data_IF_271893456955
#
_entry.id   IF_271893456955
#
_cell.length_a   1.000
_cell.length_b   1.000
_cell.length_c   1.000
_cell.angle_alpha   90.00
_cell.angle_beta   90.00
_cell.angle_gamma   90.00
#
_symmetry.space_group_name_H-M   'P 1'
#
loop_
_entity.id
_entity.type
_entity.pdbx_description
1 polymer ?
#
# COMPACT_ATOMS: atom_id res chain seq x y z
N UNK A 1 -9.96 15.76 4.71
CA UNK A 1 -8.69 16.15 4.05
C UNK A 1 -8.50 15.24 2.99
N UNK A 2 -8.31 15.97 1.43
CA UNK A 2 -7.96 14.56 0.46
C UNK A 2 -7.11 14.32 0.22
N UNK A 3 -6.29 13.35 -0.48
CA UNK A 3 -4.78 12.49 -0.81
C UNK A 3 -4.06 13.50 -0.71
N UNK A 4 -3.66 14.70 -1.11
CA UNK A 4 -3.13 15.88 -1.91
C UNK A 4 -2.78 17.11 -0.88
N UNK A 5 -3.48 17.08 -0.23
CA UNK A 5 -3.11 17.62 1.14
C UNK A 5 -2.42 16.98 2.03
N UNK A 6 -3.50 15.42 2.58
CA UNK A 6 -2.62 14.54 2.82
C UNK A 6 -1.19 14.57 2.65
N UNK A 7 -0.60 14.33 1.71
CA UNK A 7 0.56 14.03 1.33
C UNK A 7 1.63 15.33 1.01
N UNK A 8 1.15 16.25 1.00
CA UNK A 8 1.45 17.94 1.30
C UNK A 8 2.37 18.19 2.88
N UNK A 9 2.18 17.17 3.27
CA UNK A 9 2.98 17.31 4.93
C UNK A 9 3.98 16.50 4.48
N UNK A 10 4.37 15.79 3.83
CA UNK A 10 5.88 14.84 3.53
C UNK A 10 7.06 15.57 2.74
N UNK A 11 8.15 15.56 3.01
CA UNK A 11 9.43 16.42 2.07
C UNK A 11 9.24 15.56 0.81
N UNK A 12 9.67 15.84 0.04
CA UNK A 12 10.35 15.26 -0.82
C UNK A 12 11.68 15.67 -1.14
N UNK A 13 12.58 14.32 -1.83
CA UNK A 13 13.98 13.99 -1.59
C UNK A 13 14.87 15.44 -2.40
N UNK A 14 13.85 14.98 -3.84
CA UNK A 14 14.39 16.21 -4.87
C UNK A 14 13.88 17.44 -4.36
N UNK A 15 15.13 18.46 -4.69
CA UNK A 15 14.70 20.02 -4.69
C UNK A 15 14.65 20.65 -5.75
N UNK A 16 14.33 20.13 -7.03
CA UNK A 16 13.96 20.63 -8.30
C UNK A 16 12.45 20.61 -8.36
N UNK A 17 11.98 21.41 -8.80
CA UNK A 17 10.61 21.90 -9.45
C UNK A 17 10.12 20.57 -10.06
N UNK A 18 8.63 19.54 -9.74
CA UNK A 18 7.94 18.79 -10.54
C UNK A 18 7.79 19.28 -11.87
N UNK A 19 7.08 18.06 -12.42
CA UNK A 19 6.77 18.09 -13.83
C UNK A 19 5.13 18.36 -13.91
N UNK A 20 4.68 18.47 -12.66
CA UNK A 20 3.24 18.55 -12.65
C UNK A 20 1.93 17.00 -13.53
N UNK A 21 1.48 17.55 -13.97
CA UNK A 21 0.42 16.51 -14.82
C UNK A 21 -0.26 16.10 -14.23
N UNK A 22 -1.38 14.84 -14.79
CA UNK A 22 -1.87 13.66 -13.96
C UNK A 22 -1.52 12.30 -14.67
N UNK A 23 -1.75 11.24 -13.37
CA UNK A 23 -2.08 9.77 -13.49
C UNK A 23 -3.33 9.30 -13.99
N UNK A 24 -3.38 8.19 -14.78
CA UNK A 24 -4.98 7.63 -14.24
C UNK A 24 -6.33 8.65 -14.88
N UNK A 25 -5.70 9.40 -16.31
CA UNK A 25 -6.90 9.69 -17.09
C UNK A 25 -7.64 8.82 -17.49
N UNK A 26 -7.04 8.24 -18.21
CA UNK A 26 -7.60 6.47 -18.35
C UNK A 26 -7.02 5.07 -18.13
N UNK A 27 -8.12 4.22 -17.67
CA UNK A 27 -7.29 2.72 -17.58
C UNK A 27 -6.34 2.50 -18.52
N UNK A 28 -6.01 2.68 -19.90
CA UNK A 28 -4.94 2.73 -20.25
C UNK A 28 -3.46 3.38 -20.02
N UNK A 29 -3.33 4.09 -18.88
CA UNK A 29 -2.66 5.18 -18.37
C UNK A 29 -1.85 4.30 -17.44
N UNK A 30 -2.04 3.48 -16.68
CA UNK A 30 -2.09 2.67 -15.61
C UNK A 30 -1.52 1.35 -16.01
N UNK A 31 -0.83 0.79 -16.34
CA UNK A 31 -0.86 -0.94 -16.88
C UNK A 31 0.39 -1.30 -15.97
N UNK A 32 -0.64 -2.56 -14.95
CA UNK A 32 0.28 -3.70 -14.12
C UNK A 32 0.46 -4.80 -14.94
N UNK A 33 1.85 -5.03 -14.18
CA UNK A 33 2.11 -6.86 -15.07
C UNK A 33 2.94 -7.39 -13.83
N UNK A 34 2.14 -7.98 -13.40
CA UNK A 34 2.14 -8.84 -11.75
C UNK A 34 3.30 -10.09 -12.43
N UNK A 35 4.74 -9.99 -11.03
CA UNK A 35 5.69 -11.22 -11.66
C UNK A 35 5.52 -12.02 -9.87
N UNK A 36 5.25 -12.77 -10.28
CA UNK A 36 5.43 -14.21 -9.38
C UNK A 36 6.45 -15.31 -9.38
N UNK A 37 6.80 -16.00 -8.02
CA UNK A 37 8.07 -16.73 -8.02
C UNK A 37 7.60 -18.27 -9.48
N UNK A 38 8.83 -18.19 -10.09
CA UNK A 38 8.96 -19.50 -10.86
C UNK A 38 8.28 -20.87 -10.28
N UNK A 39 8.38 -20.94 -9.36
CA UNK A 39 8.45 -22.34 -7.89
C UNK A 39 6.77 -22.04 -7.49
N UNK A 40 5.87 -21.26 -8.34
CA UNK A 40 4.40 -21.49 -7.87
C UNK A 40 3.65 -22.99 -9.55
N UNK A 41 4.59 -22.67 -10.38
CA UNK A 41 4.35 -23.43 -11.95
C UNK A 41 4.99 -24.95 -11.25
N UNK A 42 5.18 -25.10 -9.74
CA UNK A 42 5.66 -26.54 -9.42
C UNK A 42 4.83 -27.51 -8.85
N UNK A 43 3.78 -28.07 -9.88
CA UNK A 43 3.01 -28.76 -9.37
C UNK A 43 1.83 -28.64 -9.93
N UNK A 44 0.58 -29.56 -10.09
CA UNK A 44 -0.45 -29.80 -10.95
C UNK A 44 -1.62 -29.79 -10.35
N UNK A 45 -1.86 -29.33 -9.03
CA UNK A 45 -2.49 -29.11 -8.23
C UNK A 45 -4.01 -28.20 -8.55
N UNK A 46 -3.56 -27.19 -9.52
CA UNK A 46 -4.63 -26.30 -9.52
C UNK A 46 -3.87 -25.42 -11.20
N UNK A 47 -5.38 -25.28 -11.82
CA UNK A 47 -4.63 -24.37 -13.19
C UNK A 47 -4.57 -23.01 -12.52
N UNK A 48 -3.19 -22.33 -13.34
CA UNK A 48 -2.86 -21.15 -13.22
C UNK A 48 -3.12 -20.50 -14.85
N UNK A 49 -4.01 -19.00 -14.40
CA UNK A 49 -4.71 -18.60 -15.50
C UNK A 49 -3.57 -17.05 -15.31
N UNK A 50 -3.45 -16.41 -16.41
CA UNK A 50 -3.34 -14.83 -16.82
C UNK A 50 -4.69 -14.16 -16.56
N UNK A 51 -4.50 -13.12 -15.63
CA UNK A 51 -5.75 -12.52 -15.85
C UNK A 51 -6.02 -11.11 -16.19
N UNK A 52 -6.55 -10.61 -17.48
CA UNK A 52 -6.04 -9.19 -17.97
C UNK A 52 -7.50 -9.01 -17.31
N UNK A 53 -7.74 -8.01 -16.53
CA UNK A 53 -8.56 -6.65 -16.45
C UNK A 53 -8.89 -5.13 -17.08
N UNK A 54 -9.58 -4.72 -16.94
CA UNK A 54 -9.84 -3.05 -17.36
C UNK A 54 -10.85 -2.81 -16.52
N UNK A 55 -10.59 -1.70 -15.99
CA UNK A 55 -11.58 -1.04 -14.64
C UNK A 55 -12.66 -2.25 -14.18
N UNK A 56 -11.60 -2.80 -13.71
CA UNK A 56 -12.50 -3.81 -12.61
C UNK A 56 -11.86 -3.99 -11.16
N UNK A 57 -12.59 -3.88 -10.08
CA UNK A 57 -11.86 -4.27 -8.99
C UNK A 57 -11.53 -5.91 -8.91
N UNK A 58 -10.49 -6.39 -8.49
CA UNK A 58 -9.72 -7.81 -8.40
C UNK A 58 -10.75 -9.09 -7.92
N UNK A 59 -11.26 -8.37 -6.57
CA UNK A 59 -12.36 -9.57 -6.19
C UNK A 59 -13.76 -9.73 -6.59
N UNK A 60 -14.05 -8.64 -7.41
CA UNK A 60 -15.49 -7.95 -8.00
C UNK A 60 -15.22 -9.05 -9.24
N UNK A 61 -14.12 -8.94 -10.53
CA UNK A 61 -13.52 -9.55 -11.28
C UNK A 61 -13.52 -11.25 -11.34
N UNK A 62 -13.15 -11.92 -10.28
CA UNK A 62 -13.14 -13.35 -9.23
C UNK A 62 -14.36 -13.98 -9.65
N UNK A 63 -15.20 -12.90 -8.89
CA UNK A 63 -16.51 -13.31 -8.16
C UNK A 63 -17.74 -13.83 -9.71
N UNK A 64 -17.16 -12.79 -10.48
CA UNK A 64 -17.95 -12.79 -11.68
C UNK A 64 -17.91 -13.94 -12.54
N UNK A 65 -16.18 -14.49 -12.58
CA UNK A 65 -15.47 -15.31 -13.37
C UNK A 65 -15.91 -16.41 -12.41
N UNK A 66 -16.02 -16.83 -11.15
CA UNK A 66 -16.91 -17.87 -10.65
C UNK A 66 -18.36 -18.04 -11.23
N UNK A 67 -18.83 -16.70 -10.95
CA UNK A 67 -20.17 -17.69 -11.48
C UNK A 67 -20.44 -18.08 -12.74
N UNK A 68 -19.87 -17.15 -13.63
CA UNK A 68 -19.73 -17.82 -15.07
C UNK A 68 -19.35 -18.95 -15.50
N UNK A 69 -18.12 -19.73 -14.55
CA UNK A 69 -17.89 -20.63 -15.01
C UNK A 69 -18.41 -21.81 -13.81
N UNK A 70 -19.01 -21.45 -13.24
CA UNK A 70 -20.05 -22.48 -12.16
C UNK A 70 -19.43 -22.93 -11.20
N UNK A 71 -18.32 -21.95 -10.46
CA UNK A 71 -17.67 -22.60 -9.77
C UNK A 71 -17.64 -21.38 -8.26
N UNK A 72 -17.42 -22.03 -6.75
CA UNK A 72 -17.13 -21.29 -5.84
C UNK A 72 -15.70 -20.49 -5.86
N UNK A 73 -15.98 -19.08 -5.68
CA UNK A 73 -15.02 -18.33 -6.05
C UNK A 73 -13.68 -18.33 -4.85
N UNK A 74 -14.57 -19.31 -4.00
CA UNK A 74 -13.01 -19.90 -2.95
C UNK A 74 -12.28 -20.66 -3.49
N UNK A 75 -12.80 -21.26 -4.36
CA UNK A 75 -11.72 -21.96 -5.25
C UNK A 75 -10.38 -20.95 -6.14
N UNK A 76 -11.00 -19.83 -5.93
CA UNK A 76 -10.16 -19.04 -6.80
C UNK A 76 -8.70 -18.60 -6.01
N UNK A 77 -7.18 -18.50 -6.09
CA UNK A 77 -6.33 -17.56 -5.65
C UNK A 77 -5.83 -16.59 -6.10
N UNK A 78 -5.27 -15.67 -5.72
CA UNK A 78 -4.46 -14.71 -6.58
C UNK A 78 -3.49 -14.06 -5.46
N UNK A 79 -2.27 -13.97 -5.57
CA UNK A 79 -1.24 -13.18 -5.22
C UNK A 79 -1.28 -11.90 -4.52
N UNK A 80 -2.22 -10.94 -4.95
CA UNK A 80 -2.21 -9.60 -4.30
C UNK A 80 -3.65 -8.90 -5.61
N UNK A 81 -4.39 -7.77 -4.70
CA UNK A 81 -5.47 -7.30 -5.35
C UNK A 81 -4.79 -6.45 -6.36
N UNK A 82 -5.35 -5.15 -7.48
CA UNK A 82 -4.96 -4.95 -8.21
C UNK A 82 -6.33 -3.84 -8.71
N UNK A 83 -5.29 -2.50 -8.61
CA UNK A 83 -6.61 -1.14 -9.07
C UNK A 83 -7.33 -1.47 -10.17
N UNK A 84 -8.72 -0.57 -9.57
CA UNK A 84 -9.66 -0.92 -10.83
C UNK A 84 -9.31 -0.22 -11.95
N UNK A 85 -9.62 1.25 -11.47
CA UNK A 85 -8.72 1.92 -12.50
C UNK A 85 -7.33 1.91 -13.25
N UNK A 86 -7.54 1.04 -14.12
CA UNK A 86 -6.50 0.32 -14.75
C UNK A 86 -6.62 -0.77 -15.70
N UNK A 87 -5.22 -0.79 -16.51
CA UNK A 87 -5.53 -2.29 -17.03
C UNK A 87 -4.67 -3.24 -16.37
N UNK A 88 -4.81 -4.44 -15.78
CA UNK A 88 -3.85 -5.45 -14.84
C UNK A 88 -4.14 -6.41 -15.25
N UNK A 89 -2.86 -7.32 -15.58
CA UNK A 89 -2.36 -8.66 -15.74
C UNK A 89 -2.11 -8.87 -14.73
N UNK A 90 -2.46 -10.29 -14.04
CA UNK A 90 -2.27 -10.63 -12.12
C UNK A 90 -2.52 -12.19 -12.77
N UNK A 91 -1.58 -12.79 -11.96
CA UNK A 91 -1.87 -14.65 -11.96
C UNK A 91 -3.19 -14.99 -10.75
N UNK A 92 -3.73 -15.62 -11.44
CA UNK A 92 -5.13 -16.46 -10.28
C UNK A 92 -4.86 -18.23 -10.29
N UNK A 93 -5.12 -18.71 -9.49
CA UNK A 93 -5.31 -20.30 -9.39
C UNK A 93 -6.29 -20.55 -9.14
N UNK A 94 -6.89 -21.58 -9.91
CA UNK A 94 -7.84 -22.30 -9.68
C UNK A 94 -7.73 -23.94 -9.03
N UNK A 95 -7.73 -24.29 -7.80
CA UNK A 95 -7.70 -25.46 -7.38
C UNK A 95 -8.80 -26.46 -7.41
N UNK A 96 -9.20 -27.43 -7.77
CA UNK A 96 -10.45 -28.28 -7.75
C UNK A 96 -9.90 -29.72 -8.04
N UNK A 97 -11.26 -30.59 -8.13
CA UNK A 97 -10.74 -31.97 -8.11
C UNK A 97 -10.70 -32.19 -9.88
N UNK A 98 -11.68 -31.28 -10.17
CA UNK A 98 -12.14 -31.54 -11.93
C UNK A 98 -11.11 -30.45 -12.76
N UNK A 99 -10.11 -30.88 -13.36
CA UNK A 99 -9.01 -29.79 -13.60
C UNK A 99 -9.74 -29.41 -14.83
N UNK A 100 -10.11 -30.54 -15.84
CA UNK A 100 -10.02 -30.66 -17.00
C UNK A 100 -11.64 -30.05 -17.45
N UNK A 101 -13.03 -30.08 -16.56
CA UNK A 101 -13.86 -29.31 -16.90
C UNK A 101 -14.04 -28.04 -16.48
N UNK A 102 -13.23 -27.47 -15.55
CA UNK A 102 -12.87 -26.30 -15.31
C UNK A 102 -12.37 -25.46 -16.43
N UNK A 103 -11.51 -26.12 -16.70
CA UNK A 103 -10.54 -25.71 -17.92
C UNK A 103 -11.40 -25.63 -18.80
N UNK A 104 -11.82 -26.39 -19.26
CA UNK A 104 -12.97 -25.91 -20.53
C UNK A 104 -13.87 -25.13 -20.73
N UNK A 105 -14.54 -24.89 -19.15
CA UNK A 105 -15.60 -23.63 -18.74
C UNK A 105 -14.71 -22.29 -19.33
N UNK A 106 -13.90 -21.83 -18.53
CA UNK A 106 -12.92 -20.94 -17.95
C UNK A 106 -12.62 -20.51 -19.68
N UNK A 107 -11.79 -21.89 -20.81
CA UNK A 107 -11.49 -21.24 -21.96
C UNK A 107 -12.43 -20.83 -22.77
N UNK A 108 -13.59 -21.20 -22.43
CA UNK A 108 -14.71 -20.67 -23.08
C UNK A 108 -15.93 -19.42 -22.91
N UNK A 109 -14.79 -18.96 -21.80
CA UNK A 109 -15.56 -17.49 -21.15
C UNK A 109 -15.58 -16.02 -21.91
N UNK A 110 -16.60 -15.73 -22.36
CA UNK A 110 -16.80 -14.18 -22.57
C UNK A 110 -17.21 -13.14 -21.72
N UNK A 111 -16.39 -12.49 -20.76
CA UNK A 111 -16.76 -11.38 -19.81
C UNK A 111 -16.16 -9.91 -20.60
N UNK A 112 -16.56 -8.85 -20.57
CA UNK A 112 -16.63 -8.00 -21.40
C UNK A 112 -15.27 -6.96 -20.08
N UNK A 113 -14.18 -6.99 -20.54
CA UNK A 113 -13.28 -6.19 -20.25
C UNK A 113 -12.23 -7.24 -19.20
N UNK A 114 -12.70 -8.55 -18.97
CA UNK A 114 -11.46 -9.27 -18.60
C UNK A 114 -11.39 -10.26 -19.46
N UNK A 115 -9.81 -11.09 -19.96
CA UNK A 115 -9.76 -11.71 -20.58
C UNK A 115 -8.53 -12.65 -19.29
N UNK A 116 -9.16 -14.31 -19.80
CA UNK A 116 -8.48 -15.35 -19.32
C UNK A 116 -7.08 -15.93 -20.49
N UNK A 117 -6.26 -15.92 -19.85
CA UNK A 117 -5.36 -17.20 -20.30
C UNK A 117 -4.28 -18.26 -19.41
N UNK A 118 -4.89 -19.25 -19.97
CA UNK A 118 -4.34 -20.71 -19.41
C UNK A 118 -3.13 -20.65 -19.89
N UNK A 119 -2.11 -20.64 -18.93
CA UNK A 119 -0.72 -20.19 -18.38
C UNK A 119 0.26 -21.99 -18.18
N UNK A 120 -0.89 -22.57 -17.56
CA UNK A 120 -0.37 -23.74 -16.67
C UNK A 120 -0.86 -24.80 -15.68
N UNK A 121 -0.06 -25.52 -15.19
CA UNK A 121 -0.41 -26.16 -13.71
C UNK A 121 0.36 -26.03 -12.93
N UNK A 122 -0.24 -25.13 -11.97
CA UNK A 122 0.75 -25.03 -10.43
C UNK A 122 0.44 -25.54 -9.04
N UNK A 123 0.73 -24.32 -7.49
CA UNK A 123 -0.04 -24.22 -6.59
C UNK A 123 -0.93 -23.20 -6.24
N UNK A 124 -1.74 -23.58 -5.56
CA UNK A 124 -2.30 -22.39 -5.46
C UNK A 124 -1.59 -21.04 -4.75
N UNK A 125 -2.19 -19.94 -5.72
CA UNK A 125 -1.51 -18.79 -4.88
C UNK A 125 -2.63 -18.20 -3.96
N UNK A 126 -1.74 -17.75 -2.95
CA UNK A 126 -2.38 -17.03 -1.93
C UNK A 126 -1.71 -15.05 -1.61
N UNK A 127 -2.37 -14.56 -1.07
CA UNK A 127 -1.96 -13.27 -1.00
C UNK A 127 -0.53 -12.85 -0.45
N UNK A 128 -0.05 -12.16 -0.64
CA UNK A 128 1.90 -11.57 -0.42
C UNK A 128 2.68 -12.74 -1.25
N UNK A 129 2.38 -13.94 -2.31
CA UNK A 129 2.89 -14.89 -3.29
C UNK A 129 3.39 -13.84 -4.45
N UNK A 130 3.45 -12.72 -4.57
CA UNK A 130 4.00 -12.02 -5.69
C UNK A 130 5.64 -11.48 -5.13
N UNK A 131 6.35 -11.43 -6.43
CA UNK A 131 7.55 -10.43 -5.91
C UNK A 131 7.08 -9.75 -6.60
N UNK A 132 6.74 -8.85 -7.10
CA UNK A 132 6.43 -6.95 -7.38
C UNK A 132 5.89 -7.09 -8.79
N UNK A 133 5.57 -5.69 -9.04
CA UNK A 133 5.01 -5.73 -10.21
C UNK A 133 5.91 -5.28 -11.49
N UNK A 134 5.56 -4.95 -12.72
CA UNK A 134 6.14 -3.90 -13.49
C UNK A 134 4.62 -3.06 -14.20
N UNK A 135 5.34 -1.99 -13.95
CA UNK A 135 4.19 -0.84 -14.12
C UNK A 135 4.46 -0.53 -15.66
N UNK A 136 3.51 0.32 -16.14
CA UNK A 136 3.75 1.29 -17.34
C UNK A 136 2.75 2.41 -17.05
N UNK A 137 3.41 3.72 -16.42
CA UNK A 137 2.47 4.82 -16.21
C UNK A 137 2.11 5.78 -17.15
N UNK A 138 1.23 6.55 -17.67
CA UNK A 138 0.94 7.81 -18.61
C UNK A 138 1.19 8.95 -17.60
N UNK A 139 1.84 10.18 -17.40
CA UNK A 139 1.47 10.97 -17.54
C UNK A 139 0.97 12.19 -18.40
N UNK A 140 0.15 12.44 -18.48
CA UNK A 140 -0.79 13.20 -18.77
C UNK A 140 -0.92 15.06 -19.00
N UNK A 141 -1.21 16.04 -19.45
CA UNK A 141 -1.61 17.55 -18.84
C UNK A 141 -0.24 18.04 -18.67
N UNK A 142 0.65 17.82 -19.40
CA UNK A 142 1.99 18.20 -19.10
C UNK A 142 2.75 18.86 -20.17
N UNK A 143 3.36 20.12 -20.33
CA UNK A 143 4.34 20.58 -21.59
C UNK A 143 5.57 19.26 -21.62
N UNK A 144 5.54 18.55 -22.76
CA UNK A 144 6.21 17.38 -23.21
C UNK A 144 7.63 17.37 -22.88
N UNK A 145 8.21 18.43 -23.56
CA UNK A 145 9.41 19.05 -23.83
C UNK A 145 10.02 19.83 -22.10
N UNK A 146 9.87 20.26 -22.36
CA UNK A 146 10.18 20.85 -20.51
C UNK A 146 10.18 19.24 -19.78
N UNK A 147 9.08 19.17 -19.34
CA UNK A 147 8.61 18.14 -18.48
C UNK A 147 9.68 16.68 -19.05
N UNK A 148 10.24 16.72 -20.40
CA UNK A 148 11.04 15.42 -20.21
C UNK A 148 12.87 15.92 -19.75
N UNK A 149 12.96 17.02 -20.03
CA UNK A 149 14.45 18.15 -19.78
C UNK A 149 14.37 17.80 -18.15
N UNK A 150 12.83 18.40 -17.32
CA UNK A 150 12.86 18.57 -15.81
C UNK A 150 13.30 16.60 -15.46
N UNK A 151 12.08 15.41 -16.40
CA UNK A 151 12.93 14.69 -15.53
C UNK A 151 13.93 13.57 -15.43
N UNK A 152 14.57 14.44 -16.27
CA UNK A 152 16.60 14.19 -16.57
C UNK A 152 17.32 14.83 -15.30
N UNK A 153 16.52 16.10 -15.02
CA UNK A 153 17.55 16.62 -14.09
C UNK A 153 16.83 15.83 -12.73
N UNK A 154 15.67 15.91 -12.04
CA UNK A 154 15.05 15.17 -10.88
C UNK A 154 15.98 13.51 -11.13
N UNK A 155 15.80 12.72 -12.05
CA UNK A 155 16.55 11.43 -12.30
C UNK A 155 17.92 11.64 -11.50
N UNK A 156 18.58 12.29 -12.31
CA UNK A 156 19.86 12.22 -11.98
C UNK A 156 20.33 12.64 -10.49
N UNK A 157 19.62 14.01 -9.78
CA UNK A 157 19.71 14.30 -8.38
C UNK A 157 19.20 12.81 -7.51
N UNK A 158 18.37 11.91 -7.93
CA UNK A 158 17.85 11.37 -7.39
C UNK A 158 18.45 9.95 -7.28
N UNK A 159 19.36 10.19 -8.39
CA UNK A 159 20.19 8.67 -8.60
C UNK A 159 21.35 9.11 -7.35
N UNK A 160 21.76 10.48 -7.40
CA UNK A 160 23.14 11.12 -6.56
C UNK A 160 22.31 10.55 -5.07
N UNK A 161 21.20 10.84 -4.54
CA UNK A 161 20.88 10.74 -3.73
C UNK A 161 20.38 9.41 -3.45
N UNK A 162 20.66 8.37 -4.24
CA UNK A 162 20.90 6.46 -3.86
C UNK A 162 19.04 6.15 -4.13
N UNK A 163 18.63 6.79 -4.61
CA UNK A 163 16.97 6.24 -5.37
C UNK A 163 16.08 7.24 -4.68
N UNK A 164 15.01 6.47 -4.70
CA UNK A 164 13.52 7.44 -4.33
C UNK A 164 12.66 7.19 -3.31
N UNK A 165 12.65 7.73 -2.31
CA UNK A 165 11.81 7.59 -0.84
C UNK A 165 11.30 6.68 -0.81
N UNK A 166 11.29 5.81 0.18
CA UNK A 166 10.10 4.21 -0.07
C UNK A 166 8.77 4.98 0.69
N UNK A 167 8.12 5.68 0.62
CA UNK A 167 6.78 6.18 1.08
C UNK A 167 5.43 5.26 1.22
N UNK A 168 4.79 4.84 2.21
CA UNK A 168 3.70 4.23 1.96
C UNK A 168 3.07 5.26 0.88
N UNK A 169 2.01 4.80 -0.07
CA UNK A 169 1.00 5.67 -1.08
C UNK A 169 -0.22 6.13 -0.02
N UNK A 170 -1.11 6.46 -0.91
CA UNK A 170 -2.17 7.02 -0.65
C UNK A 170 -3.18 5.56 -0.50
N UNK A 171 -3.25 4.92 -1.18
CA UNK A 171 -3.88 3.76 -1.01
C UNK A 171 -3.85 2.78 0.54
N UNK A 172 -3.19 3.03 1.25
CA UNK A 172 -2.72 2.26 2.89
C UNK A 172 -3.58 3.13 3.83
N UNK A 173 -3.68 4.52 3.01
CA UNK A 173 -4.58 5.17 3.94
C UNK A 173 -6.34 5.45 4.15
N UNK A 174 -6.60 4.89 2.79
CA UNK A 174 -7.61 5.25 1.69
C UNK A 174 -7.38 5.87 1.03
N UNK A 175 -7.78 5.12 -0.42
CA UNK A 175 -8.18 6.10 -1.51
C UNK A 175 -9.10 7.42 -1.81
N UNK A 176 -10.00 7.27 -0.63
CA UNK A 176 -10.92 8.35 -1.25
C UNK A 176 -11.25 9.12 0.15
N UNK A 177 -11.36 8.93 1.50
CA UNK A 177 -11.50 9.08 2.74
C UNK A 177 -9.76 8.66 2.88
N UNK A 178 -8.53 9.69 3.34
CA UNK A 178 -7.24 9.20 4.22
C UNK A 178 -8.05 9.23 5.89
N UNK A 179 -8.71 8.48 6.47
CA UNK A 179 -9.03 8.12 7.62
C UNK A 179 -8.15 7.17 8.18
N UNK A 180 -7.88 6.06 7.83
CA UNK A 180 -7.43 4.55 8.21
C UNK A 180 -6.47 5.23 9.41
N UNK A 181 -5.52 5.93 9.14
CA UNK A 181 -4.12 5.85 10.38
C UNK A 181 -4.91 6.37 11.78
N UNK A 182 -5.97 7.81 11.16
CA UNK A 182 -6.36 8.42 12.39
C UNK A 182 -7.62 7.28 13.31
N UNK A 183 -8.30 6.47 12.31
CA UNK A 183 -9.12 5.49 13.16
C UNK A 183 -7.74 4.56 13.63
N UNK A 184 -7.04 4.34 12.98
CA UNK A 184 -5.64 3.69 13.63
C UNK A 184 -5.17 3.99 14.88
N UNK A 185 -4.76 5.21 15.13
CA UNK A 185 -4.45 5.82 16.01
C UNK A 185 -5.47 5.67 17.38
N UNK A 186 -6.41 6.12 17.19
CA UNK A 186 -7.31 6.09 17.97
C UNK A 186 -7.74 4.90 18.83
N UNK A 187 -7.93 3.28 17.59
CA UNK A 187 -8.07 2.01 18.10
C UNK A 187 -6.80 1.87 19.04
N UNK A 188 -5.72 2.25 19.08
CA UNK A 188 -4.32 2.10 19.98
C UNK A 188 -4.52 2.68 21.33
N UNK A 189 -5.27 3.74 21.20
CA UNK A 189 -5.37 4.45 22.57
C UNK A 189 -6.76 4.16 22.90
N UNK A 190 -7.30 2.85 22.68
CA UNK A 190 -8.46 2.51 23.08
C UNK A 190 -9.71 3.40 22.94
N UNK A 191 -9.57 4.49 22.37
CA UNK A 191 -10.51 5.98 21.94
C UNK A 191 -11.61 5.16 20.89
N UNK A 192 -12.84 4.15 21.30
CA UNK A 192 -13.31 3.19 20.50
C UNK A 192 -14.58 4.28 19.60
N UNK A 193 -14.87 4.87 21.01
CA UNK A 193 -16.31 5.93 20.58
C UNK A 193 -15.43 7.06 19.49
N UNK A 194 -14.52 7.91 19.30
CA UNK A 194 -14.26 8.70 18.37
C UNK A 194 -13.37 8.26 17.58
N UNK A 195 -13.07 6.62 17.28
CA UNK A 195 -12.24 6.14 16.51
C UNK A 195 -14.03 5.49 15.34
N UNK A 196 -14.56 5.23 16.16
CA UNK A 196 -16.26 5.07 15.62
C UNK A 196 -17.12 5.91 14.89
N UNK A 197 -16.90 7.19 15.27
CA UNK A 197 -17.50 8.71 14.64
C UNK A 197 -16.59 9.05 13.76
N UNK A 198 -15.21 9.05 13.84
CA UNK A 198 -14.35 8.96 12.65
C UNK A 198 -14.58 7.99 11.45
N UNK A 199 -15.24 6.81 11.61
CA UNK A 199 -14.90 5.43 10.46
C UNK A 199 -15.94 5.92 10.02
N UNK A 200 -17.55 6.36 10.90
CA UNK A 200 -18.78 6.39 10.44
C UNK A 200 -19.24 7.46 9.65
N UNK A 201 -18.65 8.37 10.63
CA UNK A 201 -18.99 9.79 10.23
C UNK A 201 -18.24 10.84 9.40
N UNK A 202 -16.97 10.28 8.88
CA UNK A 202 -16.11 11.34 7.63
C UNK A 202 -16.67 10.98 6.60
N UNK A 203 -16.87 12.32 6.19
CA UNK A 203 -17.20 12.24 4.32
C UNK A 203 -16.60 12.99 3.25
N UNK A 204 -16.87 12.82 2.25
CA UNK A 204 -16.02 13.86 1.15
C UNK A 204 -16.93 14.95 0.41
N UNK A 205 -18.21 14.42 0.34
CA UNK A 205 -19.18 15.38 -0.26
C UNK A 205 -19.30 14.75 -1.83
N UNK A 206 -18.73 13.75 -2.50
CA UNK A 206 -18.93 13.31 -3.78
C UNK A 206 -19.38 11.67 -3.69
N UNK A 207 -18.94 11.20 -2.32
CA UNK A 207 -19.30 9.61 -2.28
C UNK A 207 -20.79 9.08 -2.49
N UNK A 208 -21.40 7.91 -2.61
CA UNK A 208 -22.57 7.49 -2.31
C UNK A 208 -22.61 7.20 -0.73
N UNK A 209 -23.66 7.64 0.07
CA UNK A 209 -23.64 7.82 1.50
C UNK A 209 -22.82 8.58 2.41
N UNK A 210 -22.47 9.59 1.63
CA UNK A 210 -22.04 10.74 2.37
C UNK A 210 -22.51 11.64 3.66
N UNK A 211 -24.09 12.19 2.41
CA UNK A 211 -25.40 12.46 3.56
C UNK A 211 -25.92 11.82 4.78
N UNK A 212 -25.58 10.29 4.66
CA UNK A 212 -25.82 9.12 6.17
C UNK A 212 -24.84 9.93 6.66
N UNK A 213 -23.48 10.05 6.26
CA UNK A 213 -22.33 10.12 6.97
C UNK A 213 -22.15 11.29 8.16
N UNK A 214 -22.51 12.50 7.27
CA UNK A 214 -22.98 13.49 8.11
C UNK A 214 -23.82 13.81 8.93
N UNK A 215 -25.48 13.53 8.36
CA UNK A 215 -26.17 12.99 9.28
C UNK A 215 -25.87 12.39 10.83
N UNK A 216 -25.21 11.71 10.77
CA UNK A 216 -24.48 10.87 11.45
C UNK A 216 -23.48 11.64 12.58
N UNK A 217 -22.75 11.99 11.94
CA UNK A 217 -21.54 12.63 12.44
C UNK A 217 -21.90 14.27 13.51
N UNK A 218 -22.81 14.78 12.81
CA UNK A 218 -24.00 15.86 13.32
C UNK A 218 -24.52 15.33 14.50
N UNK A 219 -25.35 14.47 14.65
CA UNK A 219 -26.27 14.07 15.48
C UNK A 219 -26.07 12.69 16.50
N UNK A 220 -25.19 11.93 16.07
CA UNK A 220 -24.86 10.61 16.56
C UNK A 220 -25.86 10.11 17.17
N UNK A 221 -27.26 9.97 16.30
CA UNK A 221 -28.31 9.32 16.23
C UNK A 221 -28.14 7.60 15.55
N UNK A 222 -27.95 6.45 15.92
CA UNK A 222 -27.21 5.43 15.90
C UNK A 222 -29.02 4.98 14.63
N UNK A 223 -30.14 5.14 15.60
CA UNK A 223 -31.36 4.45 14.68
C UNK A 223 -31.31 5.38 13.31
N UNK A 224 -31.55 6.62 13.08
CA UNK A 224 -31.35 7.25 12.19
C UNK A 224 -30.30 7.08 11.05
N UNK A 225 -29.53 6.51 11.50
CA UNK A 225 -28.34 6.09 10.67
C UNK A 225 -28.68 4.86 10.03
N UNK A 226 -28.98 3.77 10.88
CA UNK A 226 -29.66 2.40 10.46
C UNK A 226 -30.73 2.18 9.29
N UNK A 227 -31.22 3.98 9.14
CA UNK A 227 -32.24 3.83 7.95
C UNK A 227 -31.62 4.42 6.78
N UNK A 228 -30.63 5.44 7.15
CA UNK A 228 -29.68 6.24 5.93
C UNK A 228 -28.80 5.23 5.91
N UNK A 229 -28.25 5.09 6.35
CA UNK A 229 -26.66 4.45 5.53
C UNK A 229 -27.44 3.33 4.70
N UNK A 230 -26.69 3.13 3.37
CA UNK A 230 -26.59 2.44 2.20
C UNK A 230 -26.68 1.23 2.29
N UNK A 231 -27.19 0.09 2.06
CA UNK A 231 -26.98 -1.40 2.24
C UNK A 231 -25.99 -1.92 1.24
N UNK A 232 -25.49 -1.12 0.70
CA UNK A 232 -23.72 -1.82 0.23
C UNK A 232 -22.93 -1.28 1.11
N UNK A 233 -23.17 -0.06 2.49
CA UNK A 233 -22.07 -0.35 3.34
C UNK A 233 -22.49 -1.19 4.83
N UNK A 234 -22.08 -2.08 4.44
CA UNK A 234 -22.45 -3.29 5.42
C UNK A 234 -21.31 -3.26 6.59
N UNK A 235 -20.06 -3.08 6.98
CA UNK A 235 -19.10 -2.71 7.86
C UNK A 235 -19.73 -1.92 8.59
N UNK A 236 -19.78 -0.52 8.15
CA UNK A 236 -20.75 0.42 8.49
C UNK A 236 -21.94 -0.13 9.46
N UNK A 237 -23.18 -0.26 8.40
CA UNK A 237 -24.42 -1.22 9.32
C UNK A 237 -24.13 -1.98 10.24
N UNK A 238 -23.32 -2.85 10.06
CA UNK A 238 -22.69 -4.46 11.25
C UNK A 238 -22.32 -3.25 12.63
N UNK A 239 -21.52 -2.72 12.51
CA UNK A 239 -20.56 -1.64 14.08
C UNK A 239 -22.26 -1.12 14.07
N UNK A 240 -22.95 -0.31 13.30
CA UNK A 240 -24.31 0.22 13.68
C UNK A 240 -25.32 -0.70 14.74
N UNK A 241 -25.56 -1.65 13.89
CA UNK A 241 -26.30 -2.81 14.83
C UNK A 241 -25.69 -3.55 15.54
N UNK A 242 -24.34 -3.88 15.88
CA UNK A 242 -23.91 -4.07 16.79
C UNK A 242 -23.91 -3.17 18.28
N UNK A 243 -23.88 -1.66 17.80
CA UNK A 243 -23.67 -0.52 19.02
C UNK A 243 -24.99 -0.23 19.66
N UNK A 244 -26.05 -0.83 18.45
CA UNK A 244 -27.87 -0.70 18.90
C UNK A 244 -27.44 -1.58 20.35
N UNK A 245 -27.51 -2.73 19.69
CA UNK A 245 -27.50 -3.90 20.93
C UNK A 245 -26.56 -3.83 21.99
N UNK A 246 -25.58 -3.53 21.66
CA UNK A 246 -24.59 -3.43 23.03
C UNK A 246 -24.49 -2.89 23.64
N UNK A 247 -24.49 -1.13 23.05
CA UNK A 247 -24.34 0.07 23.29
C UNK A 247 -22.70 0.21 23.77
N UNK A 248 -21.78 -0.38 22.92
CA UNK A 248 -20.26 -0.70 23.46
C UNK A 248 -19.48 -0.10 21.94
N UNK A 249 -19.01 0.11 21.74
CA UNK A 249 -18.44 0.99 20.33
C UNK A 249 -17.06 -0.05 20.16
N UNK A 250 -16.61 -0.46 21.35
CA UNK A 250 -15.63 -2.01 21.22
C UNK A 250 -16.38 -2.72 20.66
N UNK A 251 -17.44 -3.19 21.57
CA UNK A 251 -17.92 -4.53 20.90
C UNK A 251 -18.59 -4.15 19.34
N UNK A 252 -18.83 -2.99 19.14
CA UNK A 252 -19.33 -2.82 17.80
C UNK A 252 -18.03 -2.93 16.69
N UNK A 253 -16.62 -2.58 17.23
CA UNK A 253 -15.30 -2.67 16.22
C UNK A 253 -15.00 -4.53 16.25
N UNK A 254 -15.42 -5.17 17.27
CA UNK A 254 -15.08 -6.92 17.31
C UNK A 254 -15.86 -7.46 16.09
N UNK A 255 -17.09 -6.63 15.69
CA UNK A 255 -18.04 -7.24 14.22
C UNK A 255 -17.33 -7.35 13.01
N UNK A 256 -16.13 -6.14 12.79
CA UNK A 256 -15.90 -5.87 12.23
C UNK A 256 -14.74 -7.66 11.49
N UNK A 257 -14.59 -8.34 10.49
CA UNK A 257 -13.44 -8.93 10.09
C UNK A 257 -11.91 -8.41 10.71
N UNK A 258 -10.94 -9.34 11.20
CA UNK A 258 -9.93 -8.53 11.64
C UNK A 258 -9.10 -8.17 10.53
N UNK A 259 -9.04 -8.78 9.29
CA UNK A 259 -8.15 -7.70 8.25
C UNK A 259 -8.67 -6.64 8.13
N UNK A 260 -9.97 -5.92 8.51
CA UNK A 260 -10.56 -4.57 8.39
C UNK A 260 -9.79 -4.07 9.58
N UNK A 261 -9.93 -4.56 10.70
CA UNK A 261 -9.20 -3.57 11.27
C UNK A 261 -8.13 -3.79 12.05
N UNK A 262 -7.49 -4.49 11.13
CA UNK A 262 -5.95 -4.34 11.04
C UNK A 262 -5.20 -3.47 9.78
N UNK A 263 -6.20 -3.00 9.11
CA UNK A 263 -5.86 -2.22 7.72
C UNK A 263 -5.73 -0.88 8.67
N UNK A 264 -6.24 -0.40 10.13
CA UNK A 264 -6.46 0.78 10.32
C UNK A 264 -4.56 0.88 11.12
N UNK A 265 -4.96 -0.23 11.86
CA UNK A 265 -3.14 -0.26 12.95
C UNK A 265 -2.18 0.05 11.59
N UNK A 266 -2.11 -0.70 10.81
CA UNK A 266 -1.72 -1.04 9.93
C UNK A 266 -0.87 0.33 9.21
N UNK A 267 -2.03 1.11 8.82
CA UNK A 267 -2.00 2.39 8.41
C UNK A 267 -1.60 3.77 9.37
N UNK A 268 -1.96 3.53 10.39
CA UNK A 268 -1.60 4.21 11.22
C UNK A 268 0.08 3.92 11.34
N UNK A 269 0.60 2.79 11.45
CA UNK A 269 2.47 2.34 10.95
C UNK A 269 2.96 3.30 10.86
N UNK A 270 2.36 2.98 8.99
CA UNK A 270 2.68 3.12 7.83
C UNK A 270 2.69 5.18 7.94
N UNK A 271 1.35 5.69 8.70
CA UNK A 271 2.17 7.41 9.09
C UNK A 271 3.02 7.82 9.60
N UNK A 272 3.40 6.91 10.61
CA UNK A 272 4.61 7.23 11.73
C UNK A 272 5.91 6.55 10.78
N UNK A 273 5.79 5.82 10.12
CA UNK A 273 6.84 5.30 9.04
C UNK A 273 7.30 6.56 7.99
N UNK A 274 6.45 7.24 7.59
CA UNK A 274 6.32 8.27 6.48
C UNK A 274 6.61 9.26 7.11
N UNK A 275 6.12 9.87 8.73
CA UNK A 275 7.12 10.95 9.77
C UNK A 275 8.48 10.98 10.01
N UNK A 276 8.94 9.60 10.28
CA UNK A 276 10.23 9.61 10.21
C UNK A 276 11.06 9.46 9.27
N UNK A 277 10.57 9.17 7.76
CA UNK A 277 10.78 9.15 6.57
C UNK A 277 11.32 10.95 6.43
N UNK A 278 10.34 11.39 6.01
CA UNK A 278 9.96 12.98 5.82
C UNK A 278 11.13 13.71 6.84
N UNK A 279 11.20 13.56 7.96
CA UNK A 279 12.04 14.04 8.77
C UNK A 279 13.41 13.83 8.98
N UNK A 280 13.95 12.56 8.47
CA UNK A 280 15.10 12.48 7.81
C UNK A 280 15.54 13.27 6.61
N UNK A 281 14.41 13.44 5.70
CA UNK A 281 15.08 14.41 4.73
C UNK A 281 15.12 15.78 4.72
N UNK A 282 13.71 16.85 5.99
CA UNK A 282 14.39 17.39 6.14
C UNK A 282 14.94 18.06 6.82
N UNK A 283 15.97 17.27 7.67
CA UNK A 283 17.01 17.65 8.52
C UNK A 283 18.60 17.57 7.62
N UNK A 284 18.00 16.70 6.07
CA UNK A 284 19.27 16.61 5.34
C UNK A 284 20.10 15.23 5.80
N UNK A 285 19.32 14.45 6.57
CA UNK A 285 20.10 13.26 6.49
C UNK A 285 20.13 12.37 5.79
N UNK A 286 21.54 11.81 5.32
CA UNK A 286 21.43 11.11 3.85
C UNK A 286 20.58 9.80 3.84
N UNK A 287 19.88 9.40 2.79
CA UNK A 287 19.21 8.29 2.92
C UNK A 287 20.29 6.76 2.23
N UNK A 288 21.33 7.29 1.65
CA UNK A 288 22.45 6.23 0.64
C UNK A 288 23.39 5.77 1.50
N UNK A 289 23.49 6.68 2.82
CA UNK A 289 24.89 6.65 3.66
C UNK A 289 24.07 7.05 4.93
N UNK A 290 24.80 5.30 5.69
CA UNK A 290 24.40 5.05 7.09
C UNK A 290 25.31 5.79 7.80
N UNK A 291 24.93 6.37 9.04
CA UNK A 291 25.17 6.83 10.18
C UNK A 291 25.55 6.03 11.04
N UNK A 292 26.10 6.58 12.35
CA UNK A 292 26.28 5.76 13.86
C UNK A 292 25.06 5.94 14.30
N UNK A 293 24.30 4.47 14.69
CA UNK A 293 23.01 4.21 15.31
C UNK A 293 22.06 3.91 14.59
N UNK A 294 22.09 4.12 12.93
CA UNK A 294 21.37 3.13 12.22
C UNK A 294 21.36 1.95 12.14
N UNK A 295 19.88 1.46 11.91
CA UNK A 295 19.60 0.41 11.34
C UNK A 295 19.34 -0.05 10.28
N UNK A 296 19.81 -1.24 9.47
CA UNK A 296 20.36 -1.46 8.06
C UNK A 296 20.17 -2.95 8.16
N UNK A 297 19.52 -2.98 6.87
CA UNK A 297 18.71 -4.60 7.07
C UNK A 297 19.80 -5.27 5.43
N UNK A 298 20.12 -6.28 5.74
CA UNK A 298 20.46 -7.25 4.49
C UNK A 298 19.94 -7.44 3.19
N UNK A 299 20.73 -7.15 2.08
CA UNK A 299 20.25 -7.55 0.59
C UNK A 299 20.28 -8.64 -0.19
N UNK A 300 19.60 -9.42 -0.53
CA UNK A 300 20.22 -10.59 -1.03
C UNK A 300 19.44 -10.62 -2.69
N UNK A 301 20.04 -10.55 -3.70
CA UNK A 301 19.31 -11.07 -5.07
C UNK A 301 18.81 -9.44 -4.95
N UNK A 302 19.24 -8.46 -4.76
CA UNK A 302 18.07 -7.20 -4.47
C UNK A 302 16.93 -7.01 -3.99
N UNK A 303 16.83 -7.71 -3.13
CA UNK A 303 15.42 -7.82 -2.29
C UNK A 303 15.61 -7.63 -0.90
N UNK A 304 15.35 -6.97 -0.30
CA UNK A 304 15.63 -6.27 1.42
C UNK A 304 15.14 -7.74 1.81
N UNK A 305 16.07 -8.18 3.49
CA UNK A 305 15.42 -9.63 4.04
C UNK A 305 15.30 -8.79 5.45
N UNK A 306 14.43 -8.35 5.51
CA UNK A 306 13.87 -7.41 7.06
C UNK A 306 13.58 -8.41 7.83
N UNK A 307 13.83 -9.14 8.19
CA UNK A 307 14.65 -10.22 9.44
C UNK A 307 15.70 -9.93 9.80
N UNK A 308 16.54 -9.61 8.86
CA UNK A 308 18.07 -9.74 8.97
C UNK A 308 18.47 -8.54 9.15
N UNK A 309 18.49 -7.40 10.08
CA UNK A 309 18.71 -6.54 10.67
C UNK A 309 19.83 -6.17 11.93
N UNK A 310 20.85 -5.06 11.60
CA UNK A 310 21.54 -4.93 12.34
C UNK A 310 22.31 -3.27 12.66
N UNK A 311 22.33 -2.85 13.76
CA UNK A 311 22.30 -1.42 14.35
C UNK A 311 24.19 -1.03 13.78
N UNK A 312 24.14 0.16 13.15
CA UNK A 312 25.35 0.35 12.82
C UNK A 312 26.51 1.29 13.84
N UNK A 313 28.00 0.93 14.22
CA UNK A 313 28.12 1.51 14.87
C UNK A 313 29.09 1.88 14.32
N UNK A 314 30.13 2.87 15.22
CA UNK A 314 31.39 3.96 14.82
C UNK A 314 32.22 2.54 14.07
N UNK A 315 32.72 1.70 14.90
CA UNK A 315 33.81 0.64 13.97
C UNK A 315 33.08 0.05 13.04
N UNK A 316 31.56 -0.28 12.66
CA UNK A 316 31.14 -1.17 11.67
C UNK A 316 30.89 -0.09 10.25
N UNK A 317 31.09 1.29 10.89
CA UNK A 317 30.78 2.32 9.81
C UNK A 317 30.61 2.22 8.36
N UNK A 318 31.89 2.28 7.95
CA UNK A 318 32.75 2.15 6.80
C UNK A 318 32.40 1.21 6.25
N UNK A 319 32.68 -0.42 6.91
CA UNK A 319 32.03 -1.42 6.08
C UNK A 319 30.33 -1.32 5.40
N UNK A 320 29.75 -0.80 6.67
CA UNK A 320 28.47 -0.85 6.25
C UNK A 320 28.05 -0.02 4.96
N UNK A 321 28.55 1.52 4.58
CA UNK A 321 28.65 2.12 3.41
C UNK A 321 28.96 1.37 2.53
N UNK A 322 30.04 0.62 2.63
CA UNK A 322 30.61 -0.09 1.18
C UNK A 322 29.65 -1.16 0.73
N UNK A 323 28.82 -1.98 1.82
CA UNK A 323 27.63 -2.59 1.59
C UNK A 323 26.82 -1.89 1.05
N UNK A 324 26.65 -0.76 1.02
CA UNK A 324 25.42 0.27 0.90
C UNK A 324 25.76 0.55 -0.43
N UNK A 325 26.76 1.09 -0.55
CA UNK A 325 27.17 1.39 -2.01
C UNK A 325 27.30 0.17 -3.19
N UNK A 326 27.45 -1.14 -2.58
CA UNK A 326 27.42 -2.19 -3.65
C UNK A 326 25.74 -2.54 -3.73
N UNK A 327 24.86 -2.40 -3.07
CA UNK A 327 23.67 -2.83 -3.09
C UNK A 327 23.22 -3.96 -1.93
N UNK A 328 24.10 -4.19 -1.05
CA UNK A 328 24.23 -5.57 -0.48
C UNK A 328 23.37 -5.35 1.25
N UNK A 329 23.64 -4.03 1.34
CA UNK A 329 22.50 -3.53 2.55
C UNK A 329 21.83 -2.45 2.37
N UNK A 330 20.59 -1.80 3.00
CA UNK A 330 19.76 -0.55 3.05
C UNK A 330 19.64 -0.04 4.11
N UNK A 331 19.59 0.85 4.59
CA UNK A 331 18.98 1.65 5.69
C UNK A 331 17.36 1.77 6.15
N UNK A 332 17.18 1.85 7.43
CA UNK A 332 15.61 1.18 7.29
C UNK A 332 15.18 2.14 8.31
N UNK A 333 13.39 2.51 8.15
CA UNK A 333 13.28 2.89 9.41
C UNK A 333 12.25 2.33 10.18
N UNK A 334 11.62 2.57 11.19
CA UNK A 334 10.62 1.65 12.20
C UNK A 334 9.19 1.37 11.34
N UNK A 335 8.88 0.59 11.56
CA UNK A 335 7.67 0.01 11.42
C UNK A 335 7.22 -0.37 13.16
N UNK A 336 6.91 0.68 13.74
CA UNK A 336 5.95 0.56 15.01
C UNK A 336 5.47 -0.32 15.77
N UNK A 337 6.11 -1.12 16.84
CA UNK A 337 5.32 -1.80 17.47
C UNK A 337 5.91 -2.15 18.88
N UNK A 338 4.87 -3.16 19.60
CA UNK A 338 5.87 -2.99 21.07
C UNK A 338 6.86 -3.98 21.33
N UNK A 339 7.31 -4.95 20.13
CA UNK A 339 9.23 -5.50 20.33
C UNK A 339 9.57 -4.32 19.21
N UNK A 340 9.71 -2.93 19.10
CA UNK A 340 10.12 -2.59 17.57
C UNK A 340 11.45 -2.06 18.60
N UNK A 341 12.58 -2.82 17.82
CA UNK A 341 13.91 -2.44 18.30
C UNK A 341 14.03 -0.70 17.60
N UNK A 342 14.33 0.25 18.76
CA UNK A 342 14.90 1.94 17.51
C UNK A 342 16.22 1.87 17.33
N UNK A 343 16.61 2.91 16.29
CA UNK A 343 17.87 3.44 16.37
C UNK A 343 18.65 3.86 17.48
N UNK A 344 19.57 4.46 17.22
CA UNK A 344 20.81 4.88 18.16
C UNK A 344 21.11 6.62 17.65
N UNK A 345 21.54 7.25 17.74
CA UNK A 345 22.18 8.56 17.41
C UNK A 345 21.03 9.66 16.49
N UNK A 346 21.67 10.21 15.52
CA UNK A 346 19.92 11.12 14.88
C UNK A 346 19.04 10.29 14.69
N UNK A 347 19.09 8.79 14.17
CA UNK A 347 17.74 8.21 13.01
C UNK A 347 16.90 8.02 14.73
N UNK A 348 17.33 7.38 15.84
CA UNK A 348 16.91 7.16 17.17
C UNK A 348 16.30 8.83 17.73
N UNK A 349 16.82 9.71 17.58
CA UNK A 349 16.23 10.84 18.29
C UNK A 349 14.92 11.03 17.30
N UNK A 350 14.82 11.14 16.00
CA UNK A 350 14.18 11.17 15.18
C UNK A 350 12.75 10.27 15.53
N UNK A 351 13.61 8.93 15.64
CA UNK A 351 12.32 7.92 15.60
C UNK A 351 11.30 7.93 17.09
N UNK A 352 12.15 8.82 18.19
CA UNK A 352 11.29 9.21 19.91
C UNK A 352 10.84 10.04 19.14
N UNK A 353 10.78 11.10 18.98
CA UNK A 353 10.30 12.50 18.79
C UNK A 353 9.13 12.48 17.73
N UNK A 354 8.94 11.71 16.61
CA UNK A 354 7.74 11.39 16.22
C UNK A 354 7.05 10.30 17.66
N UNK A 355 7.37 9.54 17.57
CA UNK A 355 6.56 8.78 18.83
C UNK A 355 5.55 9.81 19.65
N UNK A 356 6.82 10.82 20.21
CA UNK A 356 6.39 11.89 21.26
C UNK A 356 5.27 12.63 20.53
N UNK A 357 5.38 13.27 19.55
CA UNK A 357 4.39 14.38 19.03
C UNK A 357 3.25 13.75 18.55
N UNK A 358 3.03 12.28 18.47
CA UNK A 358 1.96 11.18 17.93
C UNK A 358 1.44 11.66 19.72
N UNK A 359 2.13 11.02 20.56
CA UNK A 359 1.71 10.76 21.93
C UNK A 359 1.50 9.72 22.00
N UNK A 360 2.05 8.51 21.13
CA UNK A 360 2.16 7.11 21.63
C UNK A 360 3.29 6.46 21.66
N UNK A 361 3.14 5.59 22.64
CA UNK A 361 4.11 4.13 23.10
C UNK A 361 4.38 2.88 22.54
N UNK A 362 5.15 2.36 22.54
CA UNK A 362 5.80 1.26 21.65
C UNK A 362 4.78 -0.13 22.66
N UNK A 363 4.22 0.39 23.69
CA UNK A 363 3.14 -0.67 24.89
C UNK A 363 2.39 -0.56 23.73
N UNK A 364 1.31 0.37 23.62
CA UNK A 364 -0.07 0.57 23.12
C UNK A 364 0.17 -0.04 21.96
N UNK A 365 0.64 -0.74 21.46
CA UNK A 365 0.84 -1.57 20.25
C UNK A 365 0.24 -3.21 20.33
N UNK A 366 0.28 -3.37 21.95
CA UNK A 366 0.12 -4.56 22.53
C UNK A 366 -1.31 -4.74 22.17
N UNK A 367 -2.06 -3.85 22.14
CA UNK A 367 -3.41 -3.79 21.89
C UNK A 367 -4.52 -4.15 22.97
N UNK A 368 -3.96 -3.53 24.38
CA UNK A 368 -4.46 -4.59 25.59
C UNK A 368 -5.81 -4.71 26.05
N UNK A 369 -6.89 -3.98 24.51
CA UNK A 369 -8.00 -3.93 24.89
C UNK A 369 -8.99 -4.91 23.87
N UNK A 370 -7.93 -5.36 22.15
CA UNK A 370 -8.06 -6.23 21.25
C UNK A 370 -6.76 -7.17 20.83
N UNK A 371 -6.51 -7.61 21.92
CA UNK A 371 -5.13 -8.40 22.03
C UNK A 371 -4.57 -9.09 21.37
N UNK A 372 -5.91 -9.55 19.87
CA UNK A 372 -5.77 -10.25 18.70
C UNK A 372 -5.02 -9.39 17.87
N UNK A 373 -5.05 -7.99 17.70
CA UNK A 373 -4.51 -6.91 16.98
C UNK A 373 -3.26 -6.69 17.49
N UNK A 374 -2.41 -7.12 18.39
CA UNK A 374 -1.42 -6.56 18.80
C UNK A 374 0.04 -6.86 17.49
N UNK A 375 0.55 -5.80 17.93
CA UNK A 375 1.79 -5.93 16.36
C UNK A 375 2.86 -5.47 16.68
N UNK A 376 3.71 -6.66 16.23
CA UNK A 376 5.12 -6.80 17.06
C UNK A 376 6.31 -5.61 16.55
N UNK A 377 5.82 -4.80 15.13
CA UNK A 377 6.14 -4.45 14.49
C UNK A 377 7.25 -4.41 13.66
N UNK A 378 8.34 -4.16 13.41
CA UNK A 378 9.32 -4.29 12.16
C UNK A 378 10.02 -3.45 11.64
N UNK A 379 11.23 -3.04 10.55
CA UNK A 379 11.90 -2.32 9.53
C UNK A 379 11.68 -2.07 8.31
N UNK A 380 11.48 -0.96 7.72
CA UNK A 380 11.45 -0.48 6.32
C UNK A 380 12.69 -0.14 5.63
N UNK A 381 12.69 -0.41 4.27
CA UNK A 381 14.03 0.59 3.46
C UNK A 381 13.70 1.80 3.38
N UNK A 382 14.76 2.76 3.85
CA UNK A 382 13.93 4.12 3.49
C UNK A 382 13.47 4.39 2.13
N UNK A 383 14.83 3.57 1.47
CA UNK A 383 14.89 4.09 -0.33
C UNK A 383 14.51 2.67 -0.94
N UNK A 384 14.17 3.26 -2.30
CA UNK A 384 13.99 2.08 -3.33
C UNK A 384 14.50 2.39 -4.34
N UNK A 385 15.42 1.55 -5.14
CA UNK A 385 15.96 1.48 -6.66
C UNK A 385 14.89 0.60 -7.24
N UNK A 386 13.74 1.46 -8.60
CA UNK A 386 12.58 0.66 -9.41
C UNK A 386 14.10 -0.08 -10.24
N UNK A 387 13.74 -1.47 -10.76
CA UNK A 387 14.98 -1.75 -12.00
C UNK A 387 14.15 -1.78 -12.79
N UNK A 388 14.99 -1.84 -14.37
CA UNK A 388 14.47 -1.52 -15.96
C UNK A 388 13.46 0.06 -15.69
N UNK A 389 14.20 1.07 -14.91
CA UNK A 389 12.96 2.49 -14.99
C UNK A 389 13.86 2.49 -16.61
N UNK A 390 12.82 3.47 -17.13
CA UNK A 390 13.05 4.01 -18.81
C UNK A 390 11.61 4.52 -18.86
N UNK A 391 11.97 6.04 -19.54
CA UNK A 391 10.69 6.95 -19.41
C UNK A 391 11.05 7.22 -21.09
N UNK A 392 10.21 8.02 -22.15
CA UNK A 392 9.81 8.14 -23.21
C UNK A 392 8.71 9.37 -23.12
N UNK A 393 9.01 10.31 -23.88
CA UNK A 393 8.45 11.42 -24.60
C UNK A 393 7.32 10.79 -25.43
N UNK A 394 5.54 11.06 -25.70
CA UNK A 394 4.92 10.60 -26.89
C UNK A 394 4.01 12.06 -27.22
N UNK A 395 3.26 12.14 -27.50
CA UNK A 395 2.78 13.42 -28.26
C UNK A 395 1.49 13.71 -27.42
N UNK A 396 1.30 13.31 -26.25
CA UNK A 396 0.58 13.97 -25.19
C UNK A 396 1.26 13.66 -23.77
N UNK A 397 2.16 13.50 -23.49
CA UNK A 397 2.81 13.75 -22.33
C UNK A 397 4.05 12.32 -22.66
N UNK A 398 4.52 12.05 -21.08
CA UNK A 398 5.85 11.19 -20.65
C UNK A 398 5.18 9.35 -20.39
N UNK A 399 5.82 9.08 -20.75
CA UNK A 399 5.33 6.74 -20.53
C UNK A 399 6.61 6.87 -19.38
N UNK A 400 6.31 6.28 -18.45
CA UNK A 400 7.40 5.73 -17.09
C UNK A 400 6.85 4.28 -17.37
N UNK A 401 8.21 3.02 -17.67
CA UNK A 401 8.04 1.82 -17.51
C UNK A 401 9.67 1.93 -16.05
N UNK A 402 8.95 0.52 -15.33
CA UNK A 402 9.42 0.24 -14.29
C UNK A 402 9.18 -1.22 -13.61
N UNK A 403 10.37 -1.63 -12.90
CA UNK A 403 9.84 -2.34 -11.76
C UNK A 403 10.28 -2.09 -10.32
N UNK A 404 8.73 -2.33 -9.47
CA UNK A 404 8.91 -2.44 -8.36
C UNK A 404 8.37 -3.45 -7.22
N UNK A 405 9.27 -3.84 -6.26
CA UNK A 405 9.24 -4.97 -5.36
C UNK A 405 7.34 -5.52 -4.67
N UNK A 406 7.26 -6.22 -4.49
CA UNK A 406 6.19 -6.09 -3.43
C UNK A 406 6.42 -5.55 -2.53
N UNK A 407 5.13 -4.59 -2.16
CA UNK A 407 4.73 -3.63 -0.94
C UNK A 407 5.69 -2.22 -1.00
N UNK A 408 5.91 -1.52 -2.17
CA UNK A 408 6.24 -0.46 -2.98
C UNK A 408 5.42 -0.17 -3.80
N UNK A 409 5.02 1.41 -3.60
CA UNK A 409 4.22 2.42 -4.10
C UNK A 409 4.50 3.12 -5.44
N UNK A 410 4.19 2.60 -6.85
CA UNK A 410 4.40 3.37 -7.50
C UNK A 410 4.34 4.65 -7.82
N UNK A 411 2.81 5.30 -7.01
CA UNK A 411 2.31 6.82 -6.94
C UNK A 411 3.37 7.35 -6.28
N UNK A 412 4.17 7.10 -5.20
CA UNK A 412 4.85 7.62 -4.35
C UNK A 412 6.10 7.63 -5.08
N UNK A 413 6.75 6.98 -5.79
CA UNK A 413 7.56 7.31 -7.51
C UNK A 413 7.71 8.58 -7.82
N UNK A 414 6.68 7.92 -8.54
CA UNK A 414 5.68 9.19 -9.17
C UNK A 414 5.66 10.43 -8.77
N UNK A 415 5.69 10.63 -7.30
CA UNK A 415 5.40 11.39 -6.27
C UNK A 415 6.82 12.77 -6.50
N UNK A 416 7.89 12.04 -6.61
CA UNK A 416 9.10 12.65 -6.58
C UNK A 416 9.05 13.42 -8.07
N UNK A 417 8.56 13.04 -8.73
CA UNK A 417 8.75 13.52 -10.55
C UNK A 417 7.43 14.43 -10.80
N UNK A 418 6.28 14.15 -10.23
CA UNK A 418 5.50 15.06 -10.93
C UNK A 418 5.13 16.04 -9.76
N UNK A 419 5.57 16.28 -8.41
CA UNK A 419 5.03 17.24 -7.73
C UNK A 419 3.92 17.88 -7.20
N UNK A 420 2.91 17.60 -8.22
CA UNK A 420 1.54 17.98 -8.09
C UNK A 420 0.62 16.99 -7.13
N UNK A 421 0.52 18.14 -6.02
CA UNK A 421 -0.22 17.17 -4.89
C UNK A 421 -1.19 18.36 -4.43
#
# INVERSE_FOLDING_TARGET
MDYKEFFAQFNYLSSLPGIGGKIKTYPEDFIVREKIPKSIFKGNKCLIYLLKKRNWETMAAVKEIAKRAAIDYKFIGFAGTKDRHAVTYQYISICSENLEEIKRRLDSLKIQDISLKFVGYGKRLKLGMLLGNYFQIIVRDIDTETALERTKEILAELKLKGGFPNYFGYQRFGERRVINHEVGKLLLKGKFEEAAFKFLGEYTGDMMGDEARKNFLESGDVKKALEEFPNFLRYERAMLYRYKETRSWKKAFAVLPRPIVRIFIHSYQSYLFNKVLSRRIEEGLPLNEALPGDIVCQVKKGLPIRSKTFKVTKRSLEFVNEKIKTGEAMITGPIFGFASRLADGEMGRIEREVLEEEGITLEEFKMKHLKILAELGGRRELLIKPKKFRYRAFDEGLIFRFFLPKGVYATTLLREIMKDH
#
